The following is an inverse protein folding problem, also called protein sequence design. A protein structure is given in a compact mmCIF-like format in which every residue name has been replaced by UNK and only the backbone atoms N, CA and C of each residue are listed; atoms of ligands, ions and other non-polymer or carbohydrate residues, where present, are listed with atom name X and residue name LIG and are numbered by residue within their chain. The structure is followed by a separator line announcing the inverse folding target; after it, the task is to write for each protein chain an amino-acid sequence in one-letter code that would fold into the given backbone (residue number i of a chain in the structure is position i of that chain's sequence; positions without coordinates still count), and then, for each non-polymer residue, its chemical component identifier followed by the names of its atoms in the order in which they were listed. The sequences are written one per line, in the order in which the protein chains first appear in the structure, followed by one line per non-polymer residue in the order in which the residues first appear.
data_IF_129529572969
#
_entry.id   IF_129529572969
#
_cell.length_a   1.000
_cell.length_b   1.000
_cell.length_c   1.000
_cell.angle_alpha   90.00
_cell.angle_beta   90.00
_cell.angle_gamma   90.00
#
_symmetry.space_group_name_H-M   'P 1'
#
loop_
_entity.id
_entity.type
_entity.pdbx_description
1 polymer ?
#
# COMPACT_ATOMS: atom_id res chain seq x y z
N UNK A 1 -2.14 40.43 -24.91
CA UNK A 1 -0.95 40.46 -23.69
C UNK A 1 -1.47 39.51 -22.89
N UNK A 2 -2.58 39.02 -22.59
CA UNK A 2 -3.04 38.02 -21.76
C UNK A 2 -3.03 36.35 -22.35
N UNK A 3 -2.84 36.02 -23.57
CA UNK A 3 -3.32 35.75 -24.07
C UNK A 3 -1.48 34.61 -24.70
N UNK A 4 -0.67 35.15 -24.63
CA UNK A 4 0.91 35.25 -24.67
C UNK A 4 0.98 34.41 -23.12
N UNK A 5 1.00 34.51 -21.88
CA UNK A 5 1.15 34.30 -20.85
C UNK A 5 0.96 33.06 -20.00
N UNK A 6 -0.50 32.70 -20.86
CA UNK A 6 -1.20 31.40 -20.50
C UNK A 6 -0.39 30.17 -21.48
N UNK A 7 0.57 30.69 -22.60
CA UNK A 7 1.36 29.67 -23.60
C UNK A 7 2.33 29.09 -22.84
N UNK A 8 3.18 30.29 -22.18
CA UNK A 8 4.91 30.46 -21.55
C UNK A 8 4.24 29.54 -20.61
N UNK A 9 3.89 29.40 -19.54
CA UNK A 9 3.18 29.04 -18.23
C UNK A 9 2.68 26.90 -18.87
N UNK A 10 2.42 26.73 -19.82
CA UNK A 10 2.02 25.05 -20.52
C UNK A 10 3.47 24.67 -20.95
N UNK A 11 3.97 25.59 -21.85
CA UNK A 11 5.39 25.01 -22.12
C UNK A 11 6.65 24.68 -20.88
N UNK A 12 6.61 24.93 -19.94
CA UNK A 12 7.05 25.14 -18.92
C UNK A 12 6.56 23.60 -18.23
N UNK A 13 5.38 22.94 -18.24
CA UNK A 13 5.36 22.35 -17.32
C UNK A 13 5.46 20.40 -18.43
N UNK A 14 5.54 20.97 -19.79
CA UNK A 14 6.20 19.70 -20.45
C UNK A 14 7.02 19.17 -20.35
N UNK A 15 8.03 19.76 -20.17
CA UNK A 15 9.32 19.55 -20.24
C UNK A 15 9.74 19.11 -18.83
N UNK A 16 9.26 18.66 -18.03
CA UNK A 16 9.48 17.94 -16.55
C UNK A 16 9.04 16.53 -16.75
N UNK A 17 10.21 16.27 -17.68
CA UNK A 17 11.37 14.98 -17.92
C UNK A 17 11.23 14.52 -16.36
N UNK A 18 10.78 13.01 -15.90
CA UNK A 18 11.36 12.72 -15.00
C UNK A 18 12.76 12.48 -14.76
N UNK A 19 13.46 13.38 -14.15
CA UNK A 19 14.96 12.70 -13.43
C UNK A 19 15.09 11.46 -13.30
N UNK A 20 15.80 11.05 -13.79
CA UNK A 20 16.22 9.32 -13.22
C UNK A 20 17.84 9.80 -12.27
N UNK A 21 17.83 9.87 -11.06
CA UNK A 21 18.81 9.81 -10.27
C UNK A 21 19.86 8.53 -10.86
N UNK A 22 21.35 8.34 -11.79
CA UNK A 22 21.81 6.92 -11.49
C UNK A 22 22.61 6.38 -10.14
N UNK A 23 21.91 4.92 -10.08
CA UNK A 23 22.53 4.13 -8.64
C UNK A 23 23.48 4.23 -8.54
N UNK A 24 24.26 4.21 -7.90
CA UNK A 24 25.58 3.15 -7.80
C UNK A 24 25.87 1.48 -7.88
N UNK A 25 26.97 1.38 -8.35
CA UNK A 25 26.77 0.27 -8.67
C UNK A 25 26.67 -1.06 -7.42
N UNK A 26 26.12 -2.17 -7.36
CA UNK A 26 26.99 -2.59 -5.67
C UNK A 26 27.48 -3.53 -5.92
N UNK A 27 28.88 -3.69 -5.20
CA UNK A 27 29.59 -4.59 -5.18
C UNK A 27 29.51 -6.10 -4.48
N UNK A 28 28.94 -5.71 -3.57
CA UNK A 28 28.45 -7.25 -3.01
C UNK A 28 27.61 -8.01 -3.75
N UNK A 29 28.20 -9.43 -3.32
CA UNK A 29 27.06 -10.36 -4.01
C UNK A 29 25.81 -10.44 -3.56
N UNK A 30 25.00 -10.94 -4.78
CA UNK A 30 23.67 -11.14 -4.06
C UNK A 30 23.08 -12.34 -3.22
N UNK A 31 22.61 -11.56 -2.10
CA UNK A 31 22.25 -13.02 -1.10
C UNK A 31 21.18 -14.32 -1.47
N UNK A 32 21.91 -15.18 -1.03
CA UNK A 32 20.98 -16.87 -2.04
C UNK A 32 19.48 -16.51 -1.24
N UNK A 33 18.34 -17.09 -1.67
CA UNK A 33 17.73 -17.43 -0.98
C UNK A 33 17.36 -17.93 0.94
N UNK A 34 18.51 -18.45 0.81
CA UNK A 34 18.79 -19.11 2.71
C UNK A 34 19.41 -17.65 3.73
N UNK A 35 20.31 -16.84 2.64
CA UNK A 35 20.81 -15.67 3.19
C UNK A 35 19.90 -14.46 3.40
N UNK A 36 19.18 -14.61 2.50
CA UNK A 36 18.21 -12.96 2.25
C UNK A 36 17.55 -12.54 3.55
N UNK A 37 17.95 -11.57 3.60
CA UNK A 37 16.89 -10.89 5.37
C UNK A 37 15.68 -9.73 4.89
N UNK A 38 14.67 -10.15 5.02
CA UNK A 38 13.56 -8.94 4.72
C UNK A 38 13.44 -8.81 6.34
N UNK A 39 12.11 -7.09 6.20
CA UNK A 39 11.41 -6.92 6.98
C UNK A 39 10.40 -6.08 6.74
N UNK A 40 9.81 -5.37 7.19
CA UNK A 40 8.61 -4.59 7.03
C UNK A 40 8.99 -3.32 7.83
N UNK A 41 8.50 -2.33 7.96
CA UNK A 41 8.26 -0.91 8.38
C UNK A 41 6.35 -0.60 8.13
N UNK A 42 6.21 0.04 8.93
CA UNK A 42 4.64 0.61 9.35
C UNK A 42 4.57 1.37 9.95
N UNK A 43 3.54 2.61 9.51
CA UNK A 43 3.50 3.22 10.50
C UNK A 43 1.58 2.93 10.80
N UNK A 44 1.16 2.89 11.85
CA UNK A 44 -0.14 2.39 12.17
C UNK A 44 -1.21 3.56 13.43
N UNK A 45 -2.72 3.13 12.97
CA UNK A 45 -3.17 3.16 13.77
C UNK A 45 -4.66 2.79 13.73
N UNK A 46 -4.89 1.58 14.37
CA UNK A 46 -5.39 1.05 14.29
C UNK A 46 -5.72 0.08 15.60
N UNK A 47 -6.25 -0.97 15.68
CA UNK A 47 -6.52 -1.79 16.82
C UNK A 47 -5.87 -3.07 17.07
N UNK A 48 -5.23 -3.36 18.29
CA UNK A 48 -4.53 -4.08 18.87
C UNK A 48 -4.58 -5.92 17.66
N UNK A 49 -5.65 -5.93 18.08
CA UNK A 49 -5.74 -7.20 16.56
C UNK A 49 -5.66 -7.00 15.29
N UNK A 50 -6.08 -5.95 14.85
CA UNK A 50 -5.96 -5.68 13.60
C UNK A 50 -4.12 -5.44 13.46
N UNK A 51 -3.46 -4.74 14.07
CA UNK A 51 -1.57 -4.97 14.34
C UNK A 51 -1.61 -6.07 14.38
N UNK A 52 -2.06 -7.01 15.11
CA UNK A 52 -1.19 -8.04 15.65
C UNK A 52 -1.49 -9.01 14.56
N UNK A 53 -2.77 -9.01 13.65
CA UNK A 53 -2.78 -9.96 12.43
C UNK A 53 -1.86 -9.71 11.15
N UNK A 54 -1.32 -7.95 11.22
CA UNK A 54 -0.80 -7.57 10.33
C UNK A 54 0.89 -8.01 10.54
N UNK A 55 1.28 -8.41 11.95
CA UNK A 55 2.08 -8.88 12.43
C UNK A 55 2.77 -10.25 12.06
N UNK A 56 1.35 -10.96 12.92
CA UNK A 56 1.48 -12.01 12.57
C UNK A 56 1.88 -12.88 11.25
N UNK A 57 1.03 -12.10 10.34
CA UNK A 57 1.09 -12.73 8.79
C UNK A 57 2.21 -12.79 8.45
N UNK A 58 2.98 -11.23 8.51
CA UNK A 58 4.26 -11.54 7.69
C UNK A 58 5.36 -12.09 8.66
N UNK A 59 5.35 -11.95 9.76
CA UNK A 59 6.62 -12.78 10.59
C UNK A 59 6.52 -14.65 9.94
N UNK A 60 4.82 -14.74 9.85
CA UNK A 60 4.84 -16.28 9.46
C UNK A 60 5.36 -16.20 7.97
N UNK A 61 5.16 -15.72 7.43
CA UNK A 61 5.65 -15.67 5.17
C UNK A 61 6.91 -15.14 5.93
N UNK A 62 8.38 -15.49 6.74
CA UNK A 62 9.33 -15.37 7.18
C UNK A 62 10.24 -13.99 6.93
N UNK A 63 9.20 -12.90 7.10
CA UNK A 63 9.57 -11.29 7.87
C UNK A 63 10.46 -11.84 9.29
N UNK A 64 12.05 -11.58 8.59
CA UNK A 64 12.93 -11.42 10.11
C UNK A 64 12.72 -10.31 11.28
N UNK A 65 12.14 -9.12 10.73
CA UNK A 65 11.83 -8.18 11.55
C UNK A 65 10.52 -7.35 10.79
N UNK A 66 9.84 -6.77 12.22
CA UNK A 66 8.26 -5.79 11.72
C UNK A 66 8.74 -4.58 12.94
N UNK A 67 8.71 -3.36 12.10
CA UNK A 67 8.83 -2.25 12.62
C UNK A 67 7.43 -1.38 12.51
N UNK A 68 6.75 -1.34 13.88
CA UNK A 68 5.53 -0.72 13.81
C UNK A 68 5.65 0.66 14.58
N UNK A 69 5.14 2.26 13.90
CA UNK A 69 5.37 2.95 14.68
C UNK A 69 3.87 3.57 14.48
N UNK A 70 3.54 3.17 16.19
CA UNK A 70 2.46 3.68 16.97
C UNK A 70 1.84 4.97 16.60
N UNK A 71 1.43 5.47 15.68
CA UNK A 71 0.93 6.86 15.39
C UNK A 71 -0.29 7.28 16.19
N UNK A 72 -0.88 6.86 17.23
CA UNK A 72 -1.94 6.50 18.18
C UNK A 72 -1.39 5.62 19.08
N UNK A 73 -0.64 5.92 20.00
CA UNK A 73 0.21 4.75 21.13
C UNK A 73 -1.03 4.44 22.22
N UNK A 74 -0.97 3.39 22.21
CA UNK A 74 -1.77 2.51 23.36
C UNK A 74 -1.04 1.52 24.33
N UNK A 75 -0.96 1.97 25.83
CA UNK A 75 -0.16 0.75 26.15
C UNK A 75 -0.20 -0.63 26.29
N UNK A 76 -1.40 -0.69 26.04
CA UNK A 76 -1.88 -2.32 25.98
C UNK A 76 -1.44 -3.31 24.82
N UNK A 77 -1.33 -2.36 23.55
CA UNK A 77 -0.92 -2.67 22.66
C UNK A 77 0.55 -2.75 22.10
N UNK A 78 1.10 -1.62 22.74
CA UNK A 78 2.84 -1.34 22.98
C UNK A 78 3.43 -2.69 23.73
N UNK A 79 2.73 -3.20 24.72
CA UNK A 79 3.09 -3.95 26.08
C UNK A 79 2.92 -5.45 25.38
N UNK A 80 1.85 -5.62 24.71
CA UNK A 80 1.39 -6.94 23.80
C UNK A 80 2.61 -7.35 22.63
N UNK A 81 2.40 -6.19 21.93
CA UNK A 81 3.68 -6.40 20.40
C UNK A 81 5.15 -6.63 20.79
N UNK A 82 5.39 -6.04 22.17
CA UNK A 82 7.04 -5.72 22.27
C UNK A 82 7.40 -7.20 23.06
N UNK A 83 6.44 -7.86 23.59
CA UNK A 83 7.24 -9.25 23.33
C UNK A 83 7.57 -10.14 22.36
N UNK A 84 7.33 -9.66 21.50
CA UNK A 84 7.39 -10.88 20.51
C UNK A 84 9.12 -10.30 19.89
N UNK A 85 9.93 -11.40 19.84
CA UNK A 85 11.44 -10.61 19.70
C UNK A 85 11.71 -9.77 18.06
N UNK A 86 11.03 -10.35 17.00
CA UNK A 86 11.22 -9.78 15.96
C UNK A 86 10.25 -8.64 15.73
N UNK A 87 9.20 -7.94 16.57
CA UNK A 87 8.66 -6.96 16.54
C UNK A 87 9.34 -5.42 17.13
N UNK A 88 9.54 -4.41 16.19
CA UNK A 88 10.48 -3.62 17.18
C UNK A 88 9.05 -2.24 16.88
N UNK A 89 8.28 -1.89 18.21
CA UNK A 89 8.02 -0.86 18.27
C UNK A 89 8.34 0.10 18.90
N UNK A 90 8.08 1.47 18.24
CA UNK A 90 7.77 2.50 18.44
C UNK A 90 6.88 3.75 18.77
N UNK A 91 6.57 4.33 19.81
CA UNK A 91 5.56 5.28 20.02
C UNK A 91 6.00 6.50 19.37
N UNK A 92 5.02 7.13 18.42
CA UNK A 92 4.98 8.01 17.57
C UNK A 92 3.89 9.13 18.96
N UNK A 93 4.37 9.62 20.23
CA UNK A 93 4.22 10.27 21.28
C UNK A 93 5.20 11.68 20.78
N UNK A 94 4.65 12.65 21.34
CA UNK A 94 5.54 14.36 21.17
C UNK A 94 6.94 13.95 22.22
N UNK A 95 7.27 12.87 22.96
CA UNK A 95 8.48 12.67 23.16
C UNK A 95 9.48 12.12 22.06
N UNK A 96 8.70 11.23 21.25
CA UNK A 96 9.75 10.73 19.97
C UNK A 96 9.98 11.82 18.70
N UNK A 97 8.86 12.62 18.48
CA UNK A 97 8.81 13.71 17.85
C UNK A 97 9.80 14.97 18.10
N UNK A 98 10.24 15.34 19.45
CA UNK A 98 11.34 15.76 20.00
C UNK A 98 12.58 15.41 19.96
N UNK A 99 12.68 14.26 20.21
CA UNK A 99 14.06 13.29 19.46
C UNK A 99 14.43 13.50 18.60
N UNK A 100 13.28 13.27 17.37
CA UNK A 100 13.76 13.12 16.03
C UNK A 100 13.87 14.61 15.49
N UNK A 101 14.00 15.90 17.14
CA UNK A 101 14.07 17.21 16.18
C UNK A 101 13.13 17.73 15.01
N UNK A 102 11.88 17.53 15.57
CA UNK A 102 10.96 17.60 14.82
C UNK A 102 9.23 17.57 15.05
N UNK A 103 8.81 18.79 14.48
CA UNK A 103 7.29 19.27 14.72
C UNK A 103 6.59 17.97 14.27
N UNK A 104 5.51 17.15 15.19
CA UNK A 104 4.69 15.87 14.31
C UNK A 104 3.98 16.96 13.28
N UNK A 105 4.01 15.83 11.80
CA UNK A 105 3.71 16.76 10.56
C UNK A 105 2.09 16.22 10.82
N UNK A 106 1.56 17.05 10.61
CA UNK A 106 -0.58 17.01 10.74
C UNK A 106 -0.58 15.57 9.56
N UNK A 107 0.32 15.91 8.43
CA UNK A 107 -0.40 14.60 7.42
C UNK A 107 0.65 12.86 7.41
N UNK A 108 -0.18 12.09 7.60
CA UNK A 108 -0.13 11.31 8.50
C UNK A 108 0.91 10.30 6.66
N UNK A 109 1.00 10.65 5.80
CA UNK A 109 1.99 10.17 4.92
C UNK A 109 3.07 10.86 5.06
N UNK A 110 3.22 12.47 5.43
CA UNK A 110 4.84 12.46 5.57
C UNK A 110 5.25 11.75 6.61
N UNK A 111 4.45 11.66 7.74
CA UNK A 111 4.86 10.59 9.29
C UNK A 111 5.48 9.28 8.87
N UNK A 112 4.44 8.74 7.91
CA UNK A 112 4.88 7.20 7.30
C UNK A 112 6.31 7.68 6.60
N UNK A 113 6.69 8.09 5.72
CA UNK A 113 7.73 8.39 4.98
C UNK A 113 8.97 8.80 5.77
N UNK A 114 8.63 9.50 6.79
CA UNK A 114 9.96 9.86 7.67
C UNK A 114 10.07 8.45 8.80
N UNK A 115 9.25 7.89 9.12
CA UNK A 115 9.75 6.58 9.90
C UNK A 115 9.99 5.35 8.97
N UNK A 116 9.52 5.31 7.63
CA UNK A 116 9.97 4.26 7.07
C UNK A 116 11.71 5.01 6.41
N UNK A 117 11.61 5.84 6.72
CA UNK A 117 13.14 6.31 5.66
C UNK A 117 14.35 6.54 6.92
N UNK A 118 13.41 7.13 8.56
CA UNK A 118 14.65 6.44 9.33
C UNK A 118 14.88 4.89 9.88
N UNK A 119 13.40 4.43 9.43
CA UNK A 119 14.05 2.93 9.40
C UNK A 119 15.12 2.10 8.54
N UNK A 120 14.90 2.50 7.05
CA UNK A 120 16.00 2.45 6.10
C UNK A 120 16.79 2.54 6.40
N UNK A 121 17.39 3.63 6.99
CA UNK A 121 18.17 3.99 7.33
C UNK A 121 19.02 2.85 8.40
N UNK A 122 18.83 3.00 9.64
CA UNK A 122 18.54 1.98 10.61
C UNK A 122 19.24 0.86 10.17
N UNK A 123 18.35 0.29 9.13
CA UNK A 123 18.62 -1.50 8.84
C UNK A 123 19.87 -1.78 7.90
N UNK A 124 20.46 -0.96 7.77
CA UNK A 124 21.84 -1.04 7.16
C UNK A 124 22.81 -1.87 7.53
N UNK A 125 23.25 -3.16 6.50
CA UNK A 125 23.87 -4.05 7.20
C UNK A 125 23.46 -5.31 7.80
N UNK A 126 21.78 -5.07 8.11
CA UNK A 126 21.14 -5.91 8.68
C UNK A 126 19.85 -6.34 8.25
N UNK A 127 19.15 -5.98 7.22
CA UNK A 127 18.46 -6.43 6.00
C UNK A 127 18.94 -6.30 5.06
N UNK A 128 18.57 -7.17 3.63
CA UNK A 128 18.63 -6.65 2.53
C UNK A 128 17.79 -5.81 1.58
N UNK A 129 16.57 -6.00 2.27
CA UNK A 129 15.43 -5.58 1.83
C UNK A 129 15.02 -5.26 2.75
N UNK A 130 13.79 -3.74 2.60
CA UNK A 130 12.63 -3.51 3.54
C UNK A 130 11.80 -2.75 2.97
N UNK A 131 10.62 -3.64 3.11
CA UNK A 131 9.31 -3.31 2.78
C UNK A 131 8.31 -2.23 3.57
N UNK A 132 8.06 -1.21 3.05
CA UNK A 132 6.79 -0.28 3.31
C UNK A 132 5.56 -0.10 2.69
N UNK A 133 4.45 -0.75 3.68
CA UNK A 133 3.03 -1.32 3.57
C UNK A 133 2.28 -0.98 4.34
N UNK A 134 1.25 -0.93 4.24
CA UNK A 134 0.10 0.10 5.34
C UNK A 134 -0.97 -1.49 5.93
N UNK A 135 -1.19 -1.05 7.59
CA UNK A 135 -1.60 -1.96 8.20
C UNK A 135 -3.00 -2.91 7.95
N UNK A 136 -3.48 -2.76 6.67
CA UNK A 136 -4.38 -2.92 6.17
C UNK A 136 -3.78 -3.90 4.91
N UNK A 137 -2.87 -3.70 4.30
CA UNK A 137 -2.31 -4.42 3.46
C UNK A 137 -1.39 -5.91 3.74
N UNK A 138 -2.00 -7.01 2.82
CA UNK A 138 -0.89 -8.67 3.06
C UNK A 138 -0.31 -8.99 2.11
N UNK A 139 0.95 -9.18 1.99
CA UNK A 139 1.51 -10.60 1.32
C UNK A 139 1.18 -11.51 0.88
N UNK A 140 0.67 -11.81 -0.13
CA UNK A 140 0.38 -13.16 -1.13
C UNK A 140 1.94 -13.23 -1.74
N UNK A 141 2.63 -14.63 -1.53
CA UNK A 141 4.04 -15.03 -2.23
C UNK A 141 3.45 -16.34 -2.88
N UNK A 142 3.59 -16.47 -3.97
CA UNK A 142 3.51 -18.02 -4.54
C UNK A 142 4.36 -18.93 -4.20
N UNK A 143 5.81 -18.49 -3.18
CA UNK A 143 7.14 -19.09 -2.87
C UNK A 143 7.50 -18.11 -1.85
N UNK A 144 8.49 -19.12 -1.21
CA UNK A 144 9.08 -18.05 -0.09
C UNK A 144 9.51 -16.85 -0.54
N UNK A 145 9.07 -15.46 0.49
CA UNK A 145 9.16 -14.17 -0.12
C UNK A 145 10.65 -13.98 -0.15
N UNK A 146 11.66 -14.69 0.87
CA UNK A 146 12.91 -14.31 0.31
C UNK A 146 13.83 -14.97 -0.67
N UNK A 147 13.21 -15.98 -1.64
CA UNK A 147 13.15 -16.65 -2.65
C UNK A 147 12.79 -15.72 -4.06
N UNK A 148 11.48 -14.90 -4.26
CA UNK A 148 11.28 -14.03 -4.62
C UNK A 148 11.73 -13.31 -5.12
N UNK A 149 12.32 -12.32 -3.71
CA UNK A 149 13.59 -11.35 -3.65
C UNK A 149 14.86 -11.37 -3.82
N UNK A 150 15.29 -12.50 -3.82
CA UNK A 150 16.63 -13.43 -4.15
C UNK A 150 16.99 -12.94 -5.48
N UNK A 151 15.68 -13.08 -6.23
CA UNK A 151 15.41 -13.27 -8.05
C UNK A 151 15.52 -11.72 -8.45
N UNK A 152 15.34 -10.51 -7.45
CA UNK A 152 15.40 -9.51 -8.42
C UNK A 152 16.56 -9.11 -8.58
N UNK A 153 16.67 -8.22 -9.88
CA UNK A 153 18.05 -7.41 -10.22
C UNK A 153 18.94 -7.19 -9.12
N UNK A 154 20.31 -7.68 -8.94
CA UNK A 154 21.16 -8.02 -8.05
C UNK A 154 21.54 -5.58 -7.99
N UNK A 155 21.41 -4.69 -8.91
CA UNK A 155 21.30 -3.52 -8.84
C UNK A 155 20.02 -2.90 -8.79
N UNK A 156 19.09 -3.43 -8.22
CA UNK A 156 17.87 -2.74 -8.33
C UNK A 156 18.08 -2.15 -6.90
N UNK A 157 17.50 -0.95 -6.91
CA UNK A 157 17.59 -0.22 -5.73
C UNK A 157 15.99 -0.24 -4.76
N UNK A 158 14.99 -0.43 -5.57
CA UNK A 158 13.92 -1.07 -5.30
C UNK A 158 13.15 -2.24 -6.14
N UNK A 159 12.15 -3.40 -5.33
CA UNK A 159 11.69 -4.03 -6.32
C UNK A 159 10.00 -3.77 -6.00
N UNK A 160 8.97 -3.62 -7.13
CA UNK A 160 7.63 -3.46 -6.27
C UNK A 160 6.59 -4.50 -6.45
N UNK A 161 6.08 -4.16 -5.62
CA UNK A 161 4.63 -5.36 -5.19
C UNK A 161 3.93 -4.97 -5.68
N UNK A 162 2.65 -5.98 -7.11
CA UNK A 162 1.63 -5.45 -7.75
C UNK A 162 0.33 -5.80 -6.54
N UNK A 163 -0.55 -4.42 -6.56
CA UNK A 163 -1.59 -4.36 -5.64
C UNK A 163 -2.69 -5.21 -6.11
N UNK A 164 -3.18 -5.93 -5.35
CA UNK A 164 -5.09 -6.33 -5.75
C UNK A 164 -5.77 -6.16 -4.36
N UNK A 165 -7.31 -5.78 -5.12
CA UNK A 165 -7.74 -5.42 -3.92
C UNK A 165 -9.21 -6.06 -3.57
N UNK A 166 -9.20 -6.09 -2.18
CA UNK A 166 -10.23 -7.50 -1.82
C UNK A 166 -11.54 -6.95 -1.93
N UNK A 167 -12.75 -7.68 -2.22
CA UNK A 167 -13.72 -7.67 -2.42
C UNK A 167 -14.87 -7.76 -0.85
N UNK A 168 -15.50 -7.14 -0.64
CA UNK A 168 -15.93 -6.21 0.49
C UNK A 168 -16.85 -8.00 1.33
N UNK A 169 -16.33 -8.46 2.29
CA UNK A 169 -17.29 -9.67 2.89
C UNK A 169 -17.58 -9.32 4.47
N UNK A 170 -18.63 -9.37 4.97
CA UNK A 170 -19.51 -9.58 5.94
C UNK A 170 -19.03 -10.47 7.18
N UNK A 171 -18.60 -11.68 6.51
CA UNK A 171 -18.30 -13.29 7.62
C UNK A 171 -17.50 -13.97 7.41
N UNK A 172 -15.91 -13.03 7.70
CA UNK A 172 -15.00 -13.13 7.86
C UNK A 172 -13.87 -12.31 6.72
N UNK A 173 -12.24 -12.55 7.12
CA UNK A 173 -11.76 -12.26 6.19
C UNK A 173 -11.96 -11.98 4.72
N UNK A 174 -11.60 -11.45 3.53
CA UNK A 174 -11.92 -11.17 2.25
C UNK A 174 -11.13 -12.19 1.55
N UNK A 175 -12.06 -12.84 0.56
CA UNK A 175 -11.05 -14.29 -0.41
C UNK A 175 -11.19 -13.85 -1.52
N UNK A 176 -11.97 -13.45 -1.82
CA UNK A 176 -11.67 -12.81 -3.42
C UNK A 176 -11.27 -11.52 -3.59
N UNK A 177 -10.45 -10.96 -4.77
CA UNK A 177 -9.58 -10.04 -5.07
C UNK A 177 -9.92 -9.34 -6.45
N UNK A 178 -9.92 -8.47 -6.71
CA UNK A 178 -9.61 -7.73 -8.03
C UNK A 178 -8.19 -7.45 -8.33
N UNK A 179 -8.05 -8.03 -9.82
CA UNK A 179 -7.01 -7.04 -10.31
C UNK A 179 -7.17 -6.02 -11.06
N UNK A 180 -6.49 -5.00 -11.68
CA UNK A 180 -5.95 -3.91 -12.62
C UNK A 180 -6.57 -4.70 -13.72
N UNK A 181 -6.93 -4.20 -14.66
CA UNK A 181 -7.42 -4.23 -16.10
C UNK A 181 -5.96 -4.84 -16.93
N UNK A 182 -4.69 -3.55 -16.40
CA UNK A 182 -3.22 -4.46 -16.81
C UNK A 182 -2.84 -5.37 -16.11
N UNK A 183 -3.07 -5.78 -14.76
CA UNK A 183 -2.50 -7.04 -14.73
C UNK A 183 -3.29 -8.32 -15.33
N UNK A 184 -4.25 -8.10 -15.89
CA UNK A 184 -5.40 -9.01 -16.75
C UNK A 184 -4.69 -9.22 -17.99
N UNK A 185 -4.12 -7.88 -18.48
CA UNK A 185 -3.82 -7.78 -19.77
C UNK A 185 -5.27 -7.28 -21.00
N UNK A 186 -6.36 -6.74 -19.90
CA UNK A 186 -7.49 -6.19 -20.55
C UNK A 186 -7.27 -4.91 -20.88
N UNK A 187 -8.33 -4.59 -22.15
CA UNK A 187 -8.28 -3.25 -22.22
C UNK A 187 -8.99 -2.30 -21.32
N UNK A 188 -8.92 -1.31 -20.66
CA UNK A 188 -9.38 -0.11 -20.49
C UNK A 188 -11.11 -0.19 -20.11
N UNK A 189 -11.48 -0.52 -21.27
CA UNK A 189 -13.03 -0.11 -21.80
C UNK A 189 -13.94 -1.43 -20.96
N UNK A 190 -13.48 -2.25 -21.09
CA UNK A 190 -13.96 -3.77 -20.62
C UNK A 190 -14.04 -3.61 -18.87
N UNK A 191 -13.81 -2.72 -18.24
CA UNK A 191 -14.09 -2.24 -17.02
C UNK A 191 -15.98 -1.43 -16.83
N UNK A 192 -16.02 -1.12 -18.12
CA UNK A 192 -17.67 -0.50 -18.52
C UNK A 192 -18.67 -1.82 -18.44
N UNK A 193 -18.10 -3.13 -18.64
CA UNK A 193 -18.93 -4.58 -18.46
C UNK A 193 -18.57 -4.98 -17.23
N UNK A 194 -17.69 -4.66 -16.69
CA UNK A 194 -17.51 -5.13 -15.27
C UNK A 194 -18.02 -4.59 -14.00
N UNK A 195 -18.12 -3.27 -14.37
CA UNK A 195 -18.81 -2.28 -13.48
C UNK A 195 -19.65 -1.30 -14.41
N UNK A 196 -21.16 -1.84 -14.85
CA UNK A 196 -21.90 -0.83 -15.31
C UNK A 196 -21.84 0.38 -15.84
N UNK A 197 -22.54 0.86 -14.00
CA UNK A 197 -22.73 1.94 -13.92
C UNK A 197 -21.49 2.72 -13.40
N UNK A 198 -20.28 2.46 -13.02
CA UNK A 198 -19.53 3.11 -12.43
C UNK A 198 -18.08 3.11 -12.90
N UNK A 199 -17.94 2.09 -13.79
CA UNK A 199 -16.35 1.69 -14.44
C UNK A 199 -15.88 2.95 -14.71
N UNK A 200 -16.22 3.69 -15.59
CA UNK A 200 -15.67 4.82 -16.02
C UNK A 200 -14.75 5.92 -14.82
N UNK A 201 -15.18 5.60 -13.89
CA UNK A 201 -14.52 6.26 -12.57
C UNK A 201 -13.55 5.68 -12.14
N UNK A 202 -13.47 4.55 -12.35
CA UNK A 202 -12.22 3.61 -11.55
C UNK A 202 -11.25 4.06 -12.42
N UNK A 203 -10.10 3.76 -11.57
CA UNK A 203 -8.86 3.50 -11.99
C UNK A 203 -8.29 1.89 -11.80
N UNK A 204 -7.99 1.51 -13.14
CA UNK A 204 -7.61 0.24 -13.41
C UNK A 204 -8.10 -0.52 -12.66
N UNK A 205 -9.91 -0.33 -12.24
CA UNK A 205 -10.63 -1.72 -11.70
C UNK A 205 -10.71 -1.09 -10.21
N UNK A 206 -10.26 -0.54 -9.57
CA UNK A 206 -9.98 -0.23 -8.18
C UNK A 206 -10.39 1.01 -7.64
N UNK A 207 -11.14 0.72 -6.63
CA UNK A 207 -11.41 2.44 -5.63
C UNK A 207 -10.17 2.43 -4.75
N UNK A 208 -9.05 1.86 -4.59
CA UNK A 208 -8.04 2.20 -3.95
C UNK A 208 -7.29 2.32 -4.77
N UNK A 209 -5.73 2.57 -4.58
CA UNK A 209 -4.37 2.71 -5.56
C UNK A 209 -3.54 1.53 -5.87
N UNK A 210 -3.47 2.47 -7.40
CA UNK A 210 -3.15 0.83 -8.56
C UNK A 210 -1.56 0.70 -8.49
N UNK A 211 -0.88 1.64 -7.85
CA UNK A 211 0.74 1.63 -7.77
C UNK A 211 1.30 0.65 -6.68
N UNK A 212 0.88 -0.02 -6.30
CA UNK A 212 1.19 -0.91 -5.31
C UNK A 212 2.44 -0.24 -4.19
N UNK A 213 2.98 -1.14 -3.98
CA UNK A 213 4.22 -0.67 -2.33
C UNK A 213 5.31 -1.21 -2.96
N UNK A 214 6.23 -0.98 -1.96
CA UNK A 214 8.08 -1.10 -3.06
C UNK A 214 9.07 -2.08 -1.81
N UNK A 215 9.55 -2.77 -1.41
CA UNK A 215 10.16 -3.06 -0.85
C UNK A 215 11.93 -2.15 -1.18
N UNK A 216 12.63 -1.21 -0.63
CA UNK A 216 13.40 -0.54 -1.10
C UNK A 216 15.22 -1.40 -0.29
N UNK A 217 15.89 -1.26 -0.96
CA UNK A 217 18.06 -1.97 -0.44
C UNK A 217 17.83 -0.69 0.77
N UNK A 218 18.28 -1.23 1.57
CA UNK A 218 19.04 -0.35 2.86
C UNK A 218 20.41 -0.10 1.98
N UNK A 219 21.35 0.87 2.87
CA UNK A 219 22.98 1.42 2.30
C UNK A 219 22.70 2.26 1.31
N UNK A 220 21.99 2.91 0.80
CA UNK A 220 21.99 4.09 -0.02
C UNK A 220 21.89 5.41 0.48
N UNK A 221 22.76 5.96 0.47
CA UNK A 221 22.24 7.78 0.83
C UNK A 221 21.60 8.23 0.37
N UNK A 222 21.27 9.31 0.96
CA UNK A 222 20.80 10.79 0.58
C UNK A 222 18.87 9.81 -0.25
N UNK A 223 18.61 8.84 0.40
CA UNK A 223 17.08 8.13 0.13
C UNK A 223 16.29 9.00 1.01
N UNK A 224 14.76 9.02 0.31
CA UNK A 224 13.76 9.37 1.06
C UNK A 224 12.61 7.89 0.45
N UNK A 225 12.10 6.98 1.72
CA UNK A 225 11.56 6.01 1.57
C UNK A 225 9.94 6.43 1.80
N UNK A 226 9.06 6.81 0.55
CA UNK A 226 8.01 7.50 0.58
C UNK A 226 6.28 6.17 0.65
N UNK A 227 5.36 6.50 0.79
CA UNK A 227 4.52 5.24 0.64
C UNK A 227 4.59 4.30 -0.32
N UNK A 228 4.48 4.78 -1.82
CA UNK A 228 4.86 3.71 -3.15
C UNK A 228 5.86 3.69 -3.62
N UNK A 229 7.07 4.33 -3.44
CA UNK A 229 8.55 4.34 -4.03
C UNK A 229 9.50 5.38 -3.40
N UNK A 230 10.47 4.72 -4.02
CA UNK A 230 11.93 5.41 -2.67
C UNK A 230 12.21 5.95 -3.93
N UNK A 231 12.85 7.48 -3.50
CA UNK A 231 13.81 8.54 -3.77
C UNK A 231 14.74 8.45 -3.41
N UNK A 232 16.14 8.73 -4.56
CA UNK A 232 17.44 8.66 -4.08
C UNK A 232 18.14 10.26 -5.11
N UNK A 233 18.49 10.87 -4.13
CA UNK A 233 18.77 12.42 -4.18
C UNK A 233 17.74 13.30 -4.76
N UNK A 234 16.41 13.02 -4.60
CA UNK A 234 15.48 13.45 -4.79
C UNK A 234 14.56 13.09 -5.88
N UNK A 235 15.04 12.55 -6.76
CA UNK A 235 14.59 12.03 -7.80
C UNK A 235 14.40 10.04 -8.48
N UNK A 236 13.71 9.62 -8.91
CA UNK A 236 13.20 8.33 -9.05
C UNK A 236 14.86 7.44 -9.57
N UNK A 237 14.99 6.43 -8.53
CA UNK A 237 15.92 5.54 -9.10
C UNK A 237 16.31 5.15 -10.25
N UNK A 238 17.33 5.38 -11.08
CA UNK A 238 17.49 4.41 -12.80
C UNK A 238 17.31 2.89 -12.38
N UNK A 239 17.43 2.14 -11.59
CA UNK A 239 17.27 1.01 -11.47
C UNK A 239 16.32 0.32 -10.63
N UNK A 240 15.40 -0.32 -11.03
CA UNK A 240 13.75 -0.80 -10.69
C UNK A 240 13.35 -2.38 -11.06
N UNK A 241 12.77 -2.63 -10.22
CA UNK A 241 12.49 -4.03 -10.12
C UNK A 241 11.33 -4.20 -10.24
N UNK A 242 10.20 -5.67 -10.66
CA UNK A 242 9.10 -6.09 -10.16
C UNK A 242 9.52 -7.54 -9.16
N UNK A 243 8.72 -7.28 -8.28
CA UNK A 243 8.54 -8.79 -7.64
C UNK A 243 7.54 -9.54 -7.80
N UNK A 244 8.01 -10.42 -9.01
CA UNK A 244 7.35 -11.40 -9.78
C UNK A 244 7.02 -12.46 -8.76
N UNK A 245 5.54 -12.83 -8.49
CA UNK A 245 5.05 -13.82 -7.65
C UNK A 245 4.72 -13.44 -6.40
N UNK A 246 5.05 -12.02 -6.05
CA UNK A 246 4.50 -11.64 -4.62
C UNK A 246 3.71 -10.17 -5.16
N UNK A 247 2.20 -10.75 -4.57
CA UNK A 247 1.11 -9.57 -4.76
C UNK A 247 0.76 -8.94 -2.92
N UNK A 248 0.23 -7.90 -3.39
CA UNK A 248 -0.03 -6.83 -2.40
C UNK A 248 -1.82 -7.09 -1.96
N UNK A 249 -2.45 -7.90 -1.19
CA UNK A 249 -3.88 -7.17 -0.89
C UNK A 249 -4.03 -6.48 0.16
N UNK A 250 -5.17 -5.75 -0.67
CA UNK A 250 -4.97 -4.07 0.08
C UNK A 250 -6.89 -4.06 0.52
N UNK A 251 -7.09 -4.40 1.79
CA UNK A 251 -8.43 -4.72 2.39
C UNK A 251 -9.05 -3.14 2.66
N UNK A 252 -8.52 -2.43 1.46
CA UNK A 252 -9.48 -0.61 1.28
C UNK A 252 -11.07 -0.64 1.91
N UNK A 253 -11.63 -1.25 1.62
CA UNK A 253 -13.21 -1.18 2.23
C UNK A 253 -13.69 -2.72 2.22
N UNK A 254 -13.12 -3.21 3.32
CA UNK A 254 -13.22 -4.67 3.65
C UNK A 254 -14.94 -4.90 4.00
N UNK A 255 -15.63 -4.08 4.34
CA UNK A 255 -16.82 -3.87 5.18
C UNK A 255 -17.91 -2.82 4.47
N UNK A 256 -19.38 -2.66 4.46
CA UNK A 256 -19.96 -1.17 4.00
C UNK A 256 -19.48 -0.61 5.32
N UNK A 257 -19.76 -0.71 6.39
CA UNK A 257 -19.73 -0.12 7.48
C UNK A 257 -18.07 1.01 7.42
N UNK A 258 -17.06 0.12 6.96
CA UNK A 258 -15.83 0.47 6.70
C UNK A 258 -15.80 1.54 6.36
N UNK A 259 -16.47 1.13 4.68
CA UNK A 259 -16.12 2.05 3.56
C UNK A 259 -17.00 3.38 3.53
N UNK A 260 -18.13 3.40 4.27
CA UNK A 260 -18.53 4.64 5.21
C UNK A 260 -18.00 5.73 5.66
N UNK A 261 -17.82 4.76 6.87
CA UNK A 261 -16.76 5.51 8.61
C UNK A 261 -15.73 6.07 7.74
N UNK A 262 -14.79 5.64 6.26
CA UNK A 262 -13.98 6.23 6.09
C UNK A 262 -14.12 7.13 4.76
N UNK A 263 -15.33 7.26 4.30
CA UNK A 263 -15.20 7.98 3.24
C UNK A 263 -15.10 9.54 3.08
N UNK A 264 -15.48 10.20 4.24
CA UNK A 264 -14.95 11.54 4.48
C UNK A 264 -13.90 11.55 4.50
N UNK A 265 -13.16 11.20 5.46
CA UNK A 265 -11.24 11.55 5.43
C UNK A 265 -11.14 11.23 3.98
N UNK A 266 -11.35 10.05 3.67
CA UNK A 266 -10.49 9.37 2.12
C UNK A 266 -10.83 10.85 1.25
N UNK A 267 -11.95 11.27 1.25
CA UNK A 267 -12.63 12.23 0.41
C UNK A 267 -11.60 14.08 0.58
N UNK A 268 -11.24 14.35 1.76
CA UNK A 268 -10.72 15.39 2.74
C UNK A 268 -9.23 15.51 2.36
N UNK A 269 -9.18 14.14 2.53
CA UNK A 269 -7.71 13.91 3.51
C UNK A 269 -6.77 13.05 2.86
N UNK A 270 -7.76 11.77 2.05
CA UNK A 270 -7.09 10.59 1.77
C UNK A 270 -6.97 10.05 0.18
N UNK A 271 -7.27 9.06 -0.59
CA UNK A 271 -7.06 9.16 -1.45
C UNK A 271 -7.83 9.06 -2.53
N UNK A 272 -9.35 9.87 -2.20
CA UNK A 272 -10.48 10.29 -3.12
C UNK A 272 -10.51 11.92 -3.72
N UNK A 273 -9.38 12.78 -2.87
CA UNK A 273 -9.13 14.22 -3.13
C UNK A 273 -9.26 14.52 -4.56
N UNK A 274 -9.81 15.90 -4.92
CA UNK A 274 -9.90 16.14 -6.32
C UNK A 274 -8.25 16.84 -6.28
N UNK A 275 -8.37 16.02 -7.95
CA UNK A 275 -6.66 16.31 -8.25
C UNK A 275 -6.89 17.06 -9.79
N UNK A 276 -6.48 18.42 -9.44
CA UNK A 276 -6.42 19.33 -10.82
C UNK A 276 -5.52 18.80 -12.07
N UNK A 277 -4.99 17.52 -11.88
CA UNK A 277 -4.36 17.18 -13.28
C UNK A 277 -5.39 16.28 -14.10
N UNK A 278 -6.67 16.42 -13.39
CA UNK A 278 -7.47 14.97 -14.34
C UNK A 278 -8.77 15.97 -14.52
N UNK A 279 -8.83 16.07 -16.07
CA UNK A 279 -10.19 16.86 -16.77
C UNK A 279 -11.42 16.23 -16.16
N UNK A 280 -11.81 15.04 -16.14
CA UNK A 280 -12.28 14.14 -16.28
C UNK A 280 -13.01 14.06 -14.65
N UNK A 281 -14.53 13.72 -14.28
CA UNK A 281 -14.81 13.50 -13.32
C UNK A 281 -14.70 12.46 -12.56
N UNK A 282 -13.42 12.41 -11.59
CA UNK A 282 -12.89 11.57 -10.55
C UNK A 282 -13.97 11.12 -9.62
N UNK A 283 -13.05 10.10 -8.85
CA UNK A 283 -13.88 9.80 -7.18
C UNK A 283 -13.88 10.67 -6.28
N UNK A 284 -13.61 11.39 -6.85
CA UNK A 284 -14.19 13.36 -5.48
C UNK A 284 -15.17 13.15 -5.98
N UNK A 285 -15.18 13.67 -7.20
CA UNK A 285 -16.34 14.39 -7.55
C UNK A 285 -17.83 13.38 -7.88
N UNK A 286 -17.82 12.29 -7.80
CA UNK A 286 -18.21 11.07 -7.99
C UNK A 286 -19.00 11.14 -6.60
N UNK A 287 -18.63 10.79 -5.79
CA UNK A 287 -18.75 10.34 -4.33
C UNK A 287 -19.35 11.94 -3.46
N UNK A 288 -18.94 13.20 -4.02
CA UNK A 288 -19.70 14.08 -3.63
C UNK A 288 -21.28 14.41 -4.62
N UNK A 289 -21.28 13.92 -5.83
CA UNK A 289 -22.39 13.75 -6.20
C UNK A 289 -23.49 13.00 -5.78
N UNK A 290 -22.87 11.43 -5.45
CA UNK A 290 -23.33 10.78 -4.93
C UNK A 290 -24.05 11.11 -3.40
N UNK A 291 -23.27 11.72 -2.45
CA UNK A 291 -23.76 12.36 -1.66
C UNK A 291 -25.08 13.16 -1.31
N UNK A 292 -24.89 14.04 -2.49
CA UNK A 292 -25.35 15.36 -2.36
C UNK A 292 -27.26 14.95 -3.17
N UNK A 293 -26.56 14.44 -4.03
CA UNK A 293 -27.96 13.94 -4.93
C UNK A 293 -28.96 12.67 -4.50
N UNK A 294 -27.91 11.68 -4.69
CA UNK A 294 -28.73 10.27 -3.95
C UNK A 294 -28.60 10.14 -2.72
N UNK A 295 -27.85 10.22 -1.83
CA UNK A 295 -27.68 9.99 -0.69
C UNK A 295 -26.68 8.56 -0.28
N UNK A 296 -27.38 8.09 1.05
CA UNK A 296 -26.90 6.97 1.39
C UNK A 296 -27.19 5.76 0.28
N UNK A 297 -28.43 5.62 -0.06
CA UNK A 297 -28.69 4.55 -1.60
C UNK A 297 -27.84 4.93 -2.55
N UNK A 298 -27.26 5.74 -2.88
CA UNK A 298 -26.44 6.04 -4.40
C UNK A 298 -25.47 5.51 -3.53
N UNK A 299 -24.75 5.79 -2.48
CA UNK A 299 -23.69 5.40 -1.72
C UNK A 299 -23.33 3.63 -1.75
N UNK A 300 -24.45 3.51 -1.41
CA UNK A 300 -25.09 1.92 -1.18
C UNK A 300 -24.43 1.20 -2.68
N UNK A 301 -25.42 1.71 -3.50
CA UNK A 301 -24.92 1.20 -5.18
C UNK A 301 -23.78 1.08 -5.62
N UNK A 302 -23.11 2.03 -5.08
CA UNK A 302 -21.64 2.31 -5.41
C UNK A 302 -20.94 0.81 -4.54
N UNK A 303 -21.40 1.39 -3.77
CA UNK A 303 -20.37 -0.23 -2.85
C UNK A 303 -20.90 -1.41 -3.18
N UNK A 304 -22.13 -1.95 -4.03
CA UNK A 304 -22.52 -3.30 -4.03
C UNK A 304 -22.37 -3.53 -5.34
N UNK A 305 -21.79 -2.74 -6.33
CA UNK A 305 -21.41 -2.73 -7.52
C UNK A 305 -19.97 -2.94 -7.84
N UNK A 306 -19.27 -2.17 -7.04
CA UNK A 306 -17.72 -1.94 -6.85
C UNK A 306 -17.17 -2.57 -6.20
N UNK A 307 -17.27 -2.84 -5.21
CA UNK A 307 -16.97 -3.38 -3.32
C UNK A 307 -17.17 -4.66 -2.73
N UNK A 308 -18.52 -4.99 -3.06
CA UNK A 308 -19.33 -5.84 -2.26
C UNK A 308 -18.79 -7.72 -2.91
N UNK A 309 -18.54 -8.20 -2.42
CA UNK A 309 -18.44 -9.78 -2.55
C UNK A 309 -19.64 -10.71 -3.43
N UNK A 310 -20.00 -9.99 -4.14
CA UNK A 310 -21.54 -10.56 -4.69
C UNK A 310 -20.98 -11.63 -5.88
N UNK A 311 -21.94 -12.67 -5.90
CA UNK A 311 -21.94 -13.57 -7.27
C UNK A 311 -21.96 -13.26 -8.62
N UNK A 312 -22.72 -12.25 -8.88
CA UNK A 312 -22.55 -11.11 -9.73
C UNK A 312 -21.30 -10.54 -10.58
N UNK A 313 -20.84 -10.04 -9.20
CA UNK A 313 -19.36 -9.15 -9.67
C UNK A 313 -18.78 -9.97 -9.61
N UNK A 314 -18.14 -11.35 -9.03
CA UNK A 314 -17.22 -12.23 -8.70
C UNK A 314 -17.59 -13.01 -10.37
N UNK A 315 -18.37 -13.30 -10.85
CA UNK A 315 -19.01 -13.71 -12.57
C UNK A 315 -18.75 -12.35 -13.73
N UNK A 316 -18.68 -11.38 -13.52
CA UNK A 316 -18.33 -10.31 -14.23
C UNK A 316 -16.25 -10.40 -14.28
N UNK A 317 -16.00 -10.29 -13.43
CA UNK A 317 -14.72 -9.84 -12.92
C UNK A 317 -13.49 -11.79 -13.51
N UNK A 318 -13.98 -12.77 -13.41
CA UNK A 318 -14.16 -14.05 -13.54
C UNK A 318 -13.51 -13.92 -14.87
N UNK A 319 -14.97 -13.51 -15.77
CA UNK A 319 -15.19 -13.17 -17.01
C UNK A 319 -13.64 -12.93 -18.20
N UNK A 320 -13.57 -12.18 -17.04
CA UNK A 320 -12.42 -11.17 -17.86
C UNK A 320 -10.82 -11.47 -17.11
N UNK A 321 -10.75 -12.88 -16.86
CA UNK A 321 -9.48 -12.57 -15.83
C UNK A 321 -9.28 -11.78 -14.77
N UNK A 322 -10.13 -10.87 -14.02
CA UNK A 322 -9.65 -10.00 -12.83
C UNK A 322 -10.04 -10.52 -11.71
N UNK A 323 -10.51 -11.88 -11.52
CA UNK A 323 -10.91 -12.24 -10.04
C UNK A 323 -9.83 -12.92 -9.55
N UNK A 324 -9.11 -13.01 -8.57
CA UNK A 324 -7.75 -13.92 -7.89
C UNK A 324 -9.09 -14.60 -6.88
N UNK A 325 -8.75 -15.66 -5.99
CA UNK A 325 -8.68 -16.07 -4.96
C UNK A 325 -8.07 -16.08 -4.25
N UNK A 326 -7.95 -16.18 -2.66
CA UNK A 326 -7.12 -16.46 -1.86
C UNK A 326 -7.66 -16.33 -0.57
N UNK A 327 -7.42 -17.25 0.73
CA UNK A 327 -7.65 -17.84 1.70
C UNK A 327 -6.98 -17.31 2.46
N UNK A 328 -7.26 -16.43 3.57
CA UNK A 328 -6.16 -15.78 4.41
C UNK A 328 -6.28 -17.06 5.98
N UNK A 329 -5.74 -17.06 6.26
CA UNK A 329 -5.44 -17.93 7.59
C UNK A 329 -5.00 -16.82 9.02
N UNK A 330 -5.69 -15.64 9.29
CA UNK A 330 -5.24 -15.08 9.96
C UNK A 330 -4.96 -15.69 11.57
N UNK A 331 -5.89 -16.03 11.82
CA UNK A 331 -6.09 -17.11 13.28
C UNK A 331 -5.31 -17.90 13.37
N UNK A 332 -4.49 -18.71 12.39
CA UNK A 332 -3.34 -19.46 12.60
C UNK A 332 -2.06 -18.75 12.88
N UNK A 333 -1.80 -17.67 12.13
CA UNK A 333 -0.74 -17.00 12.47
C UNK A 333 -0.27 -16.47 13.61
N UNK A 334 -1.74 -15.76 13.80
CA UNK A 334 -1.68 -15.09 15.62
C UNK A 334 -1.51 -16.06 16.18
N UNK A 335 -2.08 -17.53 16.03
CA UNK A 335 -1.23 -18.78 17.11
C UNK A 335 -0.27 -19.13 16.83
N UNK A 336 0.16 -19.13 15.67
CA UNK A 336 1.77 -19.32 15.54
C UNK A 336 2.43 -18.45 16.44
N UNK A 337 2.52 -16.84 16.19
CA UNK A 337 3.43 -16.09 16.55
C UNK A 337 3.10 -15.56 17.88
N UNK A 338 1.73 -15.57 18.02
CA UNK A 338 1.42 -14.93 19.80
C UNK A 338 1.01 -16.07 20.95
N UNK A 339 0.32 -17.22 20.22
CA UNK A 339 -0.49 -17.72 20.94
C UNK A 339 -1.74 -17.34 21.37
N UNK A 340 -2.26 -16.67 21.52
CA UNK A 340 -3.46 -16.06 21.70
C UNK A 340 -3.49 -14.22 21.17
N UNK A 341 -4.40 -13.59 21.13
CA UNK A 341 -4.38 -12.31 21.65
C UNK A 341 -4.95 -11.87 22.50
N UNK A 342 -4.84 -11.28 23.47
CA UNK A 342 -5.31 -10.80 24.74
C UNK A 342 -6.72 -10.36 25.08
#
# INVERSE_FOLDING_TARGET
LAVMGARKARRDKADAASHIAPVPARNTPAPTPETLRWGLVSTVKASLPQIARFAAHHLDLGAGVVHLYLDAPDPQTESFLSRHPRIHVTRCDDAYWQETGRVRMDAHQLRQAFNATQTLRAVDGTLDWLGHIDVDEFLIAARPVAEILSRTDPQAALTRIAPIEALARDDGPPRHFKLTHKQAGVKKALLQEVYPTFGLHLFGGFLSHTTGKVFARPGLPETRFGIHTLKYQGEDPSNKDKAEGLLLAHFHAPSWDHFRSHLNFRRDKGSYRPRSDRPEMGQADLFQYLMTEEGEPGLRAFFDEVCADTPDLRARLDRHGLLLTHDFDFDASVRRVFGALP
#
